data_IF_622631535606
#
_entry.id   IF_622631535606
#
_cell.length_a   1.000
_cell.length_b   1.000
_cell.length_c   1.000
_cell.angle_alpha   90.00
_cell.angle_beta   90.00
_cell.angle_gamma   90.00
#
_symmetry.space_group_name_H-M   'P 1'
#
loop_
_entity.id
_entity.type
_entity.pdbx_description
1 polymer ?
#
# COMPACT_ATOMS: atom_id res chain seq x y z
N UNK A 1 7.25 -12.52 13.46
CA UNK A 1 6.79 -12.12 12.78
C UNK A 1 5.45 -12.81 12.65
N UNK A 2 3.78 -13.00 12.92
CA UNK A 2 3.05 -13.18 12.59
C UNK A 2 2.88 -13.15 10.97
N UNK A 3 2.39 -14.48 10.59
CA UNK A 3 2.35 -15.22 9.13
C UNK A 3 1.50 -16.48 9.10
N UNK A 4 0.78 -16.81 7.81
CA UNK A 4 0.16 -17.79 8.11
C UNK A 4 0.03 -18.17 6.18
N UNK A 5 0.09 -19.30 6.03
CA UNK A 5 0.14 -20.04 4.08
C UNK A 5 -1.45 -20.02 4.00
N UNK A 6 -1.77 -19.44 3.09
CA UNK A 6 -3.11 -19.63 2.48
C UNK A 6 -3.26 -20.83 1.45
N UNK A 7 -4.58 -21.82 1.92
CA UNK A 7 -5.00 -22.41 1.29
C UNK A 7 -5.70 -22.74 0.15
N UNK A 8 -6.61 -21.61 -0.37
CA UNK A 8 -7.66 -21.08 -1.37
C UNK A 8 -7.20 -19.84 -1.95
N UNK A 9 -7.70 -19.81 -2.87
CA UNK A 9 -7.45 -19.20 -4.30
C UNK A 9 -8.37 -17.36 -3.66
N UNK A 10 -7.68 -16.32 -3.34
CA UNK A 10 -8.46 -14.90 -3.17
C UNK A 10 -9.39 -14.35 -4.04
N UNK A 11 -9.53 -15.41 -5.38
CA UNK A 11 -10.22 -14.83 -5.87
C UNK A 11 -12.07 -15.47 -6.14
N UNK A 12 -11.90 -16.87 -6.57
CA UNK A 12 -13.07 -17.45 -6.44
C UNK A 12 -13.04 -18.43 -5.34
N UNK A 13 -12.06 -18.42 -4.19
CA UNK A 13 -12.11 -19.71 -2.86
C UNK A 13 -11.91 -21.12 -3.67
N UNK A 14 -10.96 -21.60 -4.45
CA UNK A 14 -11.00 -22.52 -4.85
C UNK A 14 -9.79 -23.21 -4.10
N UNK A 15 -9.33 -24.42 -3.80
CA UNK A 15 -7.93 -24.90 -3.49
C UNK A 15 -7.65 -25.71 -4.14
N UNK A 16 -7.82 -25.63 -5.67
CA UNK A 16 -7.05 -26.13 -6.98
C UNK A 16 -5.59 -25.09 -6.69
N UNK A 17 -4.98 -25.04 -5.75
CA UNK A 17 -3.73 -24.12 -5.76
C UNK A 17 -2.35 -25.02 -6.38
N UNK A 18 -1.78 -24.69 -7.40
CA UNK A 18 -0.72 -25.67 -7.92
C UNK A 18 0.52 -24.52 -7.87
N UNK A 19 1.82 -24.89 -7.32
CA UNK A 19 2.65 -24.07 -6.85
C UNK A 19 3.65 -24.10 -8.64
N UNK A 20 3.70 -22.87 -9.23
CA UNK A 20 4.49 -22.52 -10.62
C UNK A 20 5.59 -21.59 -10.29
N UNK A 21 5.64 -21.22 -9.22
CA UNK A 21 7.43 -20.80 -9.34
C UNK A 21 7.66 -20.51 -7.17
N UNK A 22 8.99 -21.25 -7.19
CA UNK A 22 9.19 -21.15 -6.12
C UNK A 22 10.55 -19.72 -6.11
N UNK A 23 10.06 -18.80 -5.23
CA UNK A 23 11.25 -18.04 -5.02
C UNK A 23 12.04 -18.14 -4.18
N UNK A 24 13.25 -17.87 -3.82
CA UNK A 24 14.10 -17.45 -2.55
C UNK A 24 13.20 -16.77 -1.39
N UNK A 25 13.09 -17.20 -0.17
CA UNK A 25 12.22 -16.26 1.19
C UNK A 25 13.69 -15.83 1.63
N UNK A 26 12.71 -14.30 1.45
CA UNK A 26 13.32 -12.76 1.76
C UNK A 26 12.29 -12.14 3.64
N UNK A 27 13.23 -11.07 4.14
CA UNK A 27 12.38 -10.37 4.89
C UNK A 27 11.25 -9.82 4.24
N UNK A 28 10.12 -9.30 4.43
CA UNK A 28 9.21 -8.46 4.22
C UNK A 28 9.98 -6.85 3.45
N UNK A 29 9.17 -6.82 2.45
CA UNK A 29 9.64 -4.85 1.85
C UNK A 29 9.41 -4.33 2.89
N UNK A 30 10.74 -3.41 2.81
CA UNK A 30 10.59 -1.96 3.39
C UNK A 30 10.83 -2.30 4.84
N UNK A 31 11.23 -3.40 5.32
CA UNK A 31 11.54 -3.65 6.98
C UNK A 31 13.11 -3.54 6.66
N UNK A 32 13.43 -2.01 7.36
CA UNK A 32 14.52 -1.85 7.42
C UNK A 32 15.25 -1.88 8.70
N UNK A 33 16.51 -2.14 8.88
CA UNK A 33 16.91 -2.52 10.04
C UNK A 33 18.01 -1.23 10.25
N UNK A 34 18.07 -1.13 11.73
CA UNK A 34 19.46 -0.12 11.98
C UNK A 34 20.77 -0.57 12.25
N UNK A 35 21.53 0.28 11.97
CA UNK A 35 23.42 -0.37 11.77
C UNK A 35 23.50 -1.29 13.21
N UNK A 36 23.02 -1.40 14.43
CA UNK A 36 23.43 -2.11 15.23
C UNK A 36 22.41 -3.36 15.39
N UNK A 37 21.50 -3.75 14.79
CA UNK A 37 20.70 -4.80 13.98
C UNK A 37 21.55 -5.37 13.11
N UNK A 38 22.43 -5.19 12.28
CA UNK A 38 22.98 -5.55 11.41
C UNK A 38 23.42 -7.52 11.41
N UNK A 39 23.89 -7.66 12.64
CA UNK A 39 23.86 -8.94 12.66
C UNK A 39 23.34 -9.93 13.09
N UNK A 40 21.93 -9.32 13.52
CA UNK A 40 20.76 -10.09 13.67
C UNK A 40 20.13 -10.62 12.44
N UNK A 41 19.75 -12.17 12.45
CA UNK A 41 19.78 -12.26 11.35
C UNK A 41 18.09 -12.39 11.17
N UNK A 42 17.44 -11.51 10.15
CA UNK A 42 15.69 -11.31 10.03
C UNK A 42 15.12 -12.55 9.60
N UNK A 43 13.93 -12.89 10.47
CA UNK A 43 13.09 -13.34 9.52
C UNK A 43 12.80 -13.48 8.18
N UNK A 44 12.68 -14.22 7.85
CA UNK A 44 12.17 -14.75 6.48
C UNK A 44 10.74 -15.56 5.94
N UNK A 45 10.05 -14.95 4.80
CA UNK A 45 8.83 -15.73 4.09
C UNK A 45 8.88 -16.15 3.25
N UNK A 46 8.20 -17.17 2.78
CA UNK A 46 8.24 -18.32 1.27
C UNK A 46 7.29 -16.89 0.63
N UNK A 47 8.22 -16.81 -0.54
CA UNK A 47 7.41 -15.45 -1.64
C UNK A 47 6.84 -16.66 -3.01
N UNK A 48 7.13 -17.94 -2.52
CA UNK A 48 6.06 -19.05 -3.45
C UNK A 48 4.88 -18.50 -4.41
N UNK A 49 4.91 -18.75 -5.69
CA UNK A 49 3.44 -18.01 -6.36
C UNK A 49 3.36 -19.29 -6.77
N UNK A 50 1.60 -19.31 -7.15
CA UNK A 50 0.95 -20.22 -7.05
C UNK A 50 -0.35 -20.06 -7.88
N UNK A 51 -0.50 -20.45 -9.31
CA UNK A 51 -1.93 -20.29 -10.16
C UNK A 51 -3.03 -21.24 -8.97
N UNK A 52 -4.21 -20.31 -9.62
CA UNK A 52 -5.38 -21.11 -8.75
C UNK A 52 -5.90 -21.92 -10.74
N UNK A 53 -5.89 -23.18 -10.71
CA UNK A 53 -6.27 -24.16 -12.12
C UNK A 53 -7.37 -23.88 -11.96
N UNK A 54 -8.49 -22.98 -11.33
CA UNK A 54 -10.04 -22.91 -11.92
C UNK A 54 -10.51 -21.47 -12.37
N UNK A 55 -9.29 -20.59 -12.08
CA UNK A 55 -10.15 -19.51 -12.15
C UNK A 55 -8.95 -18.78 -13.21
N UNK A 56 -7.31 -19.32 -12.64
CA UNK A 56 -5.98 -18.71 -13.74
C UNK A 56 -5.41 -17.57 -12.36
N UNK A 57 -6.15 -17.17 -11.69
CA UNK A 57 -5.19 -16.10 -10.28
C UNK A 57 -4.03 -16.40 -9.88
N UNK A 58 -2.93 -15.92 -10.29
CA UNK A 58 -1.97 -16.19 -9.52
C UNK A 58 -1.72 -15.08 -8.10
N UNK A 59 -1.03 -15.92 -7.02
CA UNK A 59 -0.59 -15.35 -6.14
C UNK A 59 0.49 -16.28 -4.95
N UNK A 60 0.66 -15.20 -4.00
CA UNK A 60 1.84 -15.11 -3.51
C UNK A 60 1.11 -16.45 -2.24
N UNK A 61 1.38 -17.37 -1.52
CA UNK A 61 0.60 -17.99 -0.84
C UNK A 61 0.99 -17.70 0.92
N UNK A 62 1.66 -17.45 1.06
CA UNK A 62 1.87 -16.64 2.54
C UNK A 62 1.42 -15.01 2.69
N UNK A 63 0.73 -15.14 3.68
CA UNK A 63 0.10 -14.18 4.41
C UNK A 63 1.05 -13.12 5.74
N UNK A 64 1.20 -12.36 5.71
CA UNK A 64 2.06 -11.11 6.35
C UNK A 64 0.62 -10.65 7.46
N UNK A 65 0.55 -10.85 8.64
CA UNK A 65 -0.52 -9.92 9.44
C UNK A 65 -0.32 -8.32 9.53
N UNK A 66 -1.14 -7.69 8.67
CA UNK A 66 -0.86 -6.53 8.57
C UNK A 66 -0.58 -5.37 9.41
N UNK A 67 -0.83 -5.70 10.83
CA UNK A 67 0.25 -4.91 11.47
C UNK A 67 1.51 -5.01 11.73
N UNK A 68 2.20 -6.01 11.06
CA UNK A 68 3.33 -6.22 11.21
C UNK A 68 4.45 -5.68 10.29
N UNK A 69 3.62 -5.69 8.88
CA UNK A 69 3.70 -4.77 7.66
C UNK A 69 4.12 -3.14 7.95
N UNK A 70 2.82 -2.76 8.10
CA UNK A 70 2.50 -1.53 8.47
C UNK A 70 3.02 -0.46 9.69
N UNK A 71 3.18 -0.98 10.76
CA UNK A 71 3.49 -0.40 12.33
C UNK A 71 4.26 0.20 11.86
N UNK A 72 5.48 -0.31 11.61
CA UNK A 72 6.59 0.35 11.21
C UNK A 72 7.21 0.48 9.53
N UNK A 73 5.84 0.73 8.75
CA UNK A 73 5.84 1.39 7.72
C UNK A 73 6.68 3.00 7.60
N UNK A 74 7.55 3.25 6.60
CA UNK A 74 8.10 4.35 6.91
C UNK A 74 7.95 5.00 5.57
N UNK A 75 7.75 4.34 4.32
CA UNK A 75 7.52 5.44 3.11
C UNK A 75 6.43 6.50 3.32
N UNK A 76 7.23 7.79 2.62
CA UNK A 76 6.36 8.75 2.17
C UNK A 76 6.47 9.18 0.75
N UNK A 77 5.01 8.95 0.29
CA UNK A 77 4.93 9.71 -0.85
C UNK A 77 5.66 10.92 -1.56
N UNK A 78 5.60 12.10 -0.84
CA UNK A 78 6.48 13.24 -0.92
C UNK A 78 8.12 12.74 -1.21
N UNK A 79 8.41 11.59 -0.94
CA UNK A 79 9.89 11.55 -1.04
C UNK A 79 10.44 10.74 -2.84
N UNK A 80 9.25 10.59 -2.85
CA UNK A 80 9.50 9.98 -4.79
C UNK A 80 9.83 10.87 -5.43
N UNK A 81 10.69 11.22 -6.15
CA UNK A 81 11.27 11.91 -7.20
C UNK A 81 9.96 11.77 -8.38
N UNK A 82 9.95 13.21 -8.60
CA UNK A 82 8.47 13.38 -9.91
C UNK A 82 7.04 12.83 -9.31
N UNK A 83 6.84 11.63 -8.53
CA UNK A 83 5.74 11.52 -7.65
C UNK A 83 4.62 12.44 -7.62
N UNK A 84 5.12 13.76 -7.30
CA UNK A 84 4.36 15.19 -6.71
C UNK A 84 3.66 15.54 -8.07
N UNK A 85 4.61 15.47 -8.96
CA UNK A 85 4.36 16.25 -10.76
C UNK A 85 3.00 15.02 -10.99
N UNK A 86 3.82 13.90 -10.66
CA UNK A 86 2.33 13.07 -11.51
C UNK A 86 1.29 13.33 -10.84
N UNK A 87 0.63 13.78 -9.50
CA UNK A 87 -0.21 13.68 -8.89
C UNK A 87 -1.38 14.77 -9.16
N UNK A 88 -0.40 15.63 -8.92
CA UNK A 88 -0.96 17.03 -9.69
C UNK A 88 -1.42 17.37 -10.84
N UNK A 89 -0.75 16.14 -12.12
CA UNK A 89 -1.67 16.28 -13.27
C UNK A 89 -2.83 15.52 -13.36
N UNK A 90 -2.76 14.23 -12.67
CA UNK A 90 -3.79 13.35 -12.18
C UNK A 90 -5.21 14.52 -11.90
N UNK A 91 -4.88 14.79 -10.96
CA UNK A 91 -5.87 15.67 -10.13
C UNK A 91 -6.35 16.56 -11.31
N UNK A 92 -5.78 17.30 -12.03
CA UNK A 92 -5.74 18.32 -13.15
C UNK A 92 -6.60 17.39 -14.16
N UNK A 93 -6.05 16.55 -14.46
CA UNK A 93 -6.82 15.58 -15.22
C UNK A 93 -8.18 15.14 -14.58
N UNK A 94 -8.24 14.62 -13.94
CA UNK A 94 -9.87 14.43 -13.30
C UNK A 94 -10.75 15.59 -12.84
N UNK A 95 -10.15 16.79 -12.31
CA UNK A 95 -10.84 17.95 -11.92
C UNK A 95 -11.57 18.59 -14.24
N UNK A 96 -10.71 18.34 -14.80
CA UNK A 96 -10.90 18.83 -16.12
C UNK A 96 -12.09 18.02 -16.50
N UNK A 97 -11.84 16.41 -16.60
CA UNK A 97 -13.03 15.81 -17.05
C UNK A 97 -14.05 15.52 -16.78
N UNK A 98 -14.18 16.09 -15.07
CA UNK A 98 -15.49 15.45 -14.06
C UNK A 98 -15.94 17.02 -14.27
N UNK A 99 -15.11 17.79 -14.20
CA UNK A 99 -15.82 19.12 -13.73
C UNK A 99 -17.07 19.23 -12.30
N UNK A 100 -16.57 18.52 -10.88
CA UNK A 100 -17.53 18.40 -10.43
C UNK A 100 -17.46 20.09 -9.67
N UNK A 101 -18.54 20.83 -9.37
CA UNK A 101 -18.66 21.97 -8.70
C UNK A 101 -18.40 21.75 -7.04
N UNK A 102 -19.01 20.67 -6.24
CA UNK A 102 -18.75 20.74 -4.95
C UNK A 102 -18.84 18.79 -4.78
N UNK A 103 -18.25 18.75 -3.86
CA UNK A 103 -18.11 17.15 -3.18
C UNK A 103 -16.80 16.99 -2.68
N UNK A 104 -16.61 15.51 -1.72
CA UNK A 104 -15.59 15.34 -1.48
C UNK A 104 -14.59 14.23 -2.09
N UNK A 105 -13.96 13.91 -2.59
CA UNK A 105 -12.82 13.23 -2.91
C UNK A 105 -12.12 12.70 -1.49
N UNK A 106 -12.31 11.28 -1.43
CA UNK A 106 -11.43 10.31 -0.62
C UNK A 106 -10.73 9.04 -1.30
N UNK A 107 -9.46 9.26 -0.69
CA UNK A 107 -8.60 8.51 -1.21
C UNK A 107 -8.09 7.74 0.12
N UNK A 108 -8.33 6.38 -0.10
CA UNK A 108 -7.54 4.79 0.71
C UNK A 108 -6.46 4.40 0.68
N UNK A 109 -5.91 4.59 1.74
CA UNK A 109 -4.05 4.66 1.09
C UNK A 109 -3.09 5.81 1.10
N UNK A 110 -4.42 6.96 1.46
CA UNK A 110 -3.78 8.08 1.44
C UNK A 110 -2.17 8.79 1.53
N UNK A 111 -1.19 7.94 2.04
CA UNK A 111 0.26 8.54 3.22
C UNK A 111 -0.38 9.57 3.73
N UNK A 112 0.90 10.49 3.20
CA UNK A 112 1.28 12.00 3.34
C UNK A 112 0.12 12.94 3.15
N UNK A 113 -0.93 12.30 2.18
CA UNK A 113 -2.45 13.24 1.37
C UNK A 113 -1.92 14.32 0.48
N UNK A 114 -0.51 13.90 -0.28
CA UNK A 114 -0.08 14.79 -1.31
C UNK A 114 -1.16 14.81 -2.61
N UNK A 115 -1.56 13.42 -2.80
CA UNK A 115 -2.77 13.60 -3.99
C UNK A 115 -4.25 14.62 -3.31
N UNK A 116 -4.31 14.44 -2.40
CA UNK A 116 -5.96 15.04 -1.61
C UNK A 116 -5.21 16.46 -1.82
N UNK A 117 -3.73 16.99 -1.26
CA UNK A 117 -3.62 18.00 -1.47
C UNK A 117 -4.02 19.32 -2.49
N UNK A 118 -4.56 18.50 -3.71
CA UNK A 118 -4.10 18.95 -5.36
C UNK A 118 -5.74 19.00 -5.61
N UNK A 119 -6.38 18.30 -5.16
CA UNK A 119 -7.68 18.09 -4.98
C UNK A 119 -8.21 18.77 -4.18
N UNK A 120 -7.45 19.40 -2.82
CA UNK A 120 -7.92 20.68 -1.90
C UNK A 120 -7.84 21.58 -2.92
N UNK A 121 -6.69 22.28 -3.59
CA UNK A 121 -6.23 23.38 -4.39
C UNK A 121 -7.35 24.06 -5.12
N UNK A 122 -8.06 22.47 -5.44
CA UNK A 122 -9.03 22.90 -6.75
C UNK A 122 -10.21 23.15 -6.07
N UNK A 123 -10.25 23.24 -4.53
CA UNK A 123 -11.83 23.62 -3.97
C UNK A 123 -12.51 22.09 -3.41
N UNK A 124 -12.29 21.31 -3.32
CA UNK A 124 -12.71 19.83 -3.26
C UNK A 124 -12.80 19.66 -1.65
N UNK A 125 -13.39 19.31 -1.08
CA UNK A 125 -13.89 18.92 0.46
C UNK A 125 -12.66 17.46 0.07
N UNK A 126 -11.51 17.22 1.26
CA UNK A 126 -10.89 15.91 1.13
C UNK A 126 -10.48 15.21 2.41
N UNK A 127 -10.84 13.63 2.68
CA UNK A 127 -10.47 13.04 3.57
C UNK A 127 -9.65 11.67 2.93
N UNK A 128 -8.51 11.69 3.58
CA UNK A 128 -7.30 10.34 3.57
C UNK A 128 -7.87 9.81 4.35
N UNK A 129 -7.78 8.24 3.79
CA UNK A 129 -7.48 6.96 5.23
C UNK A 129 -6.09 6.28 4.99
N UNK A 130 -5.63 6.12 5.97
CA UNK A 130 -4.27 5.16 5.78
C UNK A 130 -3.85 4.51 7.41
N UNK A 131 -3.69 3.64 7.12
CA UNK A 131 -3.70 2.36 8.27
C UNK A 131 -2.17 2.82 9.57
N UNK A 132 -1.51 3.77 8.71
CA UNK A 132 -0.50 4.19 9.10
C UNK A 132 -0.19 5.41 10.32
N UNK A 133 -0.50 5.06 11.55
CA UNK A 133 -0.58 6.64 12.88
C UNK A 133 0.09 7.73 12.31
N UNK A 134 1.28 7.49 12.67
CA UNK A 134 2.21 8.76 12.33
C UNK A 134 1.97 9.45 11.08
N UNK A 135 1.81 8.41 9.66
CA UNK A 135 1.72 9.38 8.87
C UNK A 135 0.20 9.45 8.40
N UNK A 136 -0.09 9.14 8.88
CA UNK A 136 -2.01 9.80 9.16
C UNK A 136 -2.18 11.23 10.11
N UNK A 137 -1.58 11.60 10.77
CA UNK A 137 -0.97 12.64 11.98
C UNK A 137 -0.67 13.53 11.02
N UNK A 138 0.75 13.42 10.37
CA UNK A 138 1.33 13.77 10.00
C UNK A 138 0.82 14.74 8.46
N UNK A 139 -0.04 13.79 7.88
CA UNK A 139 -1.22 14.42 6.67
C UNK A 139 -2.07 15.48 7.52
N UNK A 140 -2.46 15.03 8.60
CA UNK A 140 -3.77 16.25 9.40
C UNK A 140 -2.66 17.16 9.82
N UNK A 141 -2.22 17.27 10.34
CA UNK A 141 -1.16 18.24 10.54
C UNK A 141 -0.81 19.53 9.45
N UNK A 142 -0.68 18.92 8.17
CA UNK A 142 -0.47 19.57 6.91
C UNK A 142 -2.00 19.92 6.56
N UNK A 143 -3.12 19.82 7.11
CA UNK A 143 -4.11 20.37 6.89
C UNK A 143 -5.06 19.31 5.35
N UNK A 144 -4.29 18.01 5.84
CA UNK A 144 -5.16 17.31 5.22
C UNK A 144 -6.14 15.90 5.73
N UNK A 145 -7.06 15.78 6.36
CA UNK A 145 -7.99 15.13 7.19
C UNK A 145 -7.73 13.89 6.87
N UNK A 146 -6.87 12.68 7.62
CA UNK A 146 -6.60 11.71 7.63
C UNK A 146 -6.71 10.77 8.62
#
# INVERSE_FOLDING_TARGET
>A
MKSYRRKDCRLCSSTSLELVLKLKPTPPADSYISEEHLPTKQETIPLDLYLCSDCGYTQIGHVIDAEEVYLNYIYETASTLGLGEHFRECAKTIMEKFKPNKGIVVDIGSNDGILLKYFKDYGMEVLGIDPMPGIAEKASENGIPT
#
